data_IF_681605804273
#
_entry.id   IF_681605804273
#
_cell.length_a   1.000
_cell.length_b   1.000
_cell.length_c   1.000
_cell.angle_alpha   90.00
_cell.angle_beta   90.00
_cell.angle_gamma   90.00
#
_symmetry.space_group_name_H-M   'P 1'
#
loop_
_entity.id
_entity.type
_entity.pdbx_description
1 polymer ?
#
# COMPACT_ATOMS: atom_id res chain seq x y z
N UNK A 1 34.14 -89.80 3.56
CA UNK A 1 34.01 -90.50 2.67
C UNK A 1 33.31 -91.39 1.75
N UNK A 2 32.93 -89.98 0.72
CA UNK A 2 32.86 -89.71 -0.73
C UNK A 2 32.19 -90.87 -1.13
N UNK A 3 31.27 -90.42 -2.21
CA UNK A 3 30.70 -90.64 -3.47
C UNK A 3 29.46 -89.95 -3.90
N UNK A 4 29.03 -89.75 -4.74
CA UNK A 4 29.38 -89.13 -6.21
C UNK A 4 29.40 -87.99 -7.07
N UNK A 5 29.34 -87.14 -7.98
CA UNK A 5 29.77 -87.74 -9.46
C UNK A 5 29.24 -86.67 -10.24
N UNK A 6 29.84 -85.99 -10.53
CA UNK A 6 29.94 -84.83 -11.99
C UNK A 6 28.75 -85.52 -13.04
N UNK A 7 28.04 -84.15 -13.75
CA UNK A 7 27.78 -84.03 -15.28
C UNK A 7 27.60 -85.56 -16.19
N UNK A 8 26.30 -85.22 -17.17
CA UNK A 8 26.50 -84.84 -18.68
C UNK A 8 24.94 -85.39 -19.11
N UNK A 9 24.56 -84.03 -19.48
CA UNK A 9 24.04 -83.79 -21.00
C UNK A 9 22.96 -84.58 -21.64
N UNK A 10 22.09 -83.71 -22.06
CA UNK A 10 21.58 -84.09 -23.66
C UNK A 10 20.56 -82.43 -24.07
N UNK A 11 20.74 -81.95 -25.21
CA UNK A 11 19.82 -80.50 -25.39
C UNK A 11 18.52 -81.11 -26.25
N UNK A 12 18.50 -79.95 -27.02
CA UNK A 12 16.65 -80.36 -28.40
C UNK A 12 15.39 -79.89 -27.12
N UNK A 13 15.38 -78.28 -28.16
CA UNK A 13 15.21 -77.63 -29.19
C UNK A 13 14.73 -76.39 -29.21
N UNK A 14 15.85 -75.62 -29.72
CA UNK A 14 15.59 -74.22 -29.87
C UNK A 14 14.85 -74.32 -31.55
N UNK A 15 13.92 -72.88 -31.36
CA UNK A 15 12.98 -72.68 -32.94
C UNK A 15 11.92 -72.90 -33.11
N UNK A 16 11.15 -72.19 -32.32
CA UNK A 16 10.07 -71.64 -33.51
C UNK A 16 9.57 -70.33 -32.99
N UNK A 17 10.05 -69.20 -33.91
CA UNK A 17 9.82 -67.86 -33.71
C UNK A 17 8.21 -67.64 -34.39
N UNK A 18 7.66 -67.48 -33.78
CA UNK A 18 6.60 -66.56 -33.33
C UNK A 18 6.53 -64.75 -33.13
N UNK A 19 6.96 -64.20 -34.02
CA UNK A 19 6.99 -62.67 -33.43
C UNK A 19 4.99 -61.87 -33.88
N UNK A 20 4.70 -62.31 -32.60
CA UNK A 20 3.85 -61.97 -32.90
C UNK A 20 2.99 -61.44 -31.11
N UNK A 21 3.48 -60.66 -30.68
CA UNK A 21 2.67 -59.78 -29.61
C UNK A 21 3.56 -58.40 -28.88
N UNK A 22 3.90 -58.00 -29.80
CA UNK A 22 4.60 -56.07 -29.36
C UNK A 22 3.25 -55.79 -28.99
N UNK A 23 2.65 -56.06 -27.56
CA UNK A 23 2.01 -55.47 -26.78
C UNK A 23 2.74 -54.30 -26.58
N UNK A 24 1.77 -53.30 -27.42
CA UNK A 24 2.64 -52.16 -26.33
C UNK A 24 0.87 -52.13 -25.16
N UNK A 25 2.26 -51.82 -24.10
CA UNK A 25 1.87 -51.70 -23.10
C UNK A 25 1.52 -50.13 -22.81
N UNK A 26 0.85 -49.66 -23.16
CA UNK A 26 0.76 -48.32 -22.88
C UNK A 26 0.97 -48.21 -20.99
N UNK A 27 1.96 -47.53 -20.85
CA UNK A 27 2.38 -47.39 -19.76
C UNK A 27 1.47 -46.02 -19.38
N UNK A 28 0.26 -46.35 -18.39
CA UNK A 28 -0.28 -45.66 -17.83
C UNK A 28 0.56 -45.07 -17.14
N UNK A 29 1.57 -43.97 -16.98
CA UNK A 29 2.13 -43.13 -16.37
C UNK A 29 1.32 -42.79 -14.84
N UNK A 30 0.25 -44.01 -13.92
CA UNK A 30 -0.01 -43.30 -12.96
C UNK A 30 1.03 -43.49 -11.86
N UNK A 31 0.90 -42.45 -11.01
CA UNK A 31 1.43 -42.69 -9.80
C UNK A 31 0.72 -43.25 -8.90
N UNK A 32 1.33 -44.28 -8.50
CA UNK A 32 0.42 -45.57 -7.34
C UNK A 32 0.61 -45.13 -5.99
N UNK A 33 0.00 -44.22 -5.39
CA UNK A 33 -0.18 -43.98 -3.87
C UNK A 33 -0.72 -45.22 -3.08
N UNK A 34 -0.12 -45.59 -2.14
CA UNK A 34 -0.56 -46.33 -1.25
C UNK A 34 -1.53 -45.92 -0.36
N UNK A 35 -3.36 -46.32 -0.15
CA UNK A 35 -4.16 -45.72 0.25
C UNK A 35 -4.05 -45.08 1.89
N UNK A 36 -3.01 -45.54 2.62
CA UNK A 36 -2.41 -44.52 3.78
C UNK A 36 -1.63 -43.39 3.05
N UNK A 37 -1.19 -43.03 2.17
CA UNK A 37 -0.33 -42.51 1.55
C UNK A 37 -1.88 -40.93 1.23
N UNK A 38 -2.32 -41.04 0.48
CA UNK A 38 -3.43 -40.71 0.03
C UNK A 38 -4.63 -40.17 1.17
N UNK A 39 -4.66 -40.83 2.34
CA UNK A 39 -5.42 -39.77 3.05
C UNK A 39 -4.45 -38.93 4.07
N UNK A 40 -3.03 -39.25 4.30
CA UNK A 40 -2.58 -37.98 4.41
C UNK A 40 -2.68 -36.94 3.95
N UNK A 41 -2.31 -36.79 2.61
CA UNK A 41 -2.20 -36.27 1.71
C UNK A 41 -3.38 -35.25 1.82
N UNK A 42 -5.03 -36.20 1.56
CA UNK A 42 -6.03 -35.14 1.62
C UNK A 42 -6.15 -34.49 2.86
N UNK A 43 -5.98 -35.28 3.95
CA UNK A 43 -6.52 -34.31 5.21
C UNK A 43 -5.32 -33.61 5.59
N UNK A 44 -3.96 -33.45 5.25
CA UNK A 44 -3.17 -32.32 5.30
C UNK A 44 -3.91 -31.29 4.54
N UNK A 45 -4.01 -31.19 3.12
CA UNK A 45 -4.32 -30.08 2.35
C UNK A 45 -5.98 -29.83 3.04
N UNK A 46 -6.65 -30.62 3.49
CA UNK A 46 -8.02 -29.87 4.32
C UNK A 46 -7.54 -29.42 5.25
N UNK A 47 -6.62 -29.73 5.98
CA UNK A 47 -6.64 -28.95 7.41
C UNK A 47 -5.56 -27.51 7.25
N UNK A 48 -4.71 -27.57 6.31
CA UNK A 48 -3.87 -26.53 5.98
C UNK A 48 -4.92 -25.71 4.98
N UNK A 49 -5.91 -25.86 4.17
CA UNK A 49 -6.75 -25.33 3.34
C UNK A 49 -7.27 -24.35 4.71
N UNK A 50 -8.58 -25.48 5.45
CA UNK A 50 -8.98 -24.44 6.50
C UNK A 50 -8.49 -23.86 7.62
N UNK A 51 -6.81 -23.88 7.94
CA UNK A 51 -6.21 -22.63 8.81
C UNK A 51 -5.94 -21.67 7.60
N UNK A 52 -5.54 -21.81 6.19
CA UNK A 52 -5.72 -20.42 5.29
C UNK A 52 -6.70 -20.03 5.53
N UNK A 53 -7.92 -20.00 5.17
CA UNK A 53 -9.21 -19.53 5.12
C UNK A 53 -9.74 -19.37 6.48
N UNK A 54 -9.61 -19.58 8.12
CA UNK A 54 -9.47 -18.95 8.81
C UNK A 54 -8.39 -17.86 9.63
N UNK A 55 -7.22 -17.92 8.76
CA UNK A 55 -6.60 -16.53 8.83
C UNK A 55 -7.09 -16.04 8.36
N UNK A 56 -7.06 -15.91 6.57
CA UNK A 56 -7.93 -14.97 5.97
C UNK A 56 -9.03 -14.54 6.75
N UNK A 57 -10.07 -14.67 7.29
CA UNK A 57 -11.42 -14.43 7.70
C UNK A 57 -11.27 -13.60 9.25
N UNK A 58 -10.16 -14.18 9.75
CA UNK A 58 -9.18 -13.38 11.72
C UNK A 58 -8.60 -12.16 10.79
N UNK A 59 -7.33 -11.85 9.73
CA UNK A 59 -7.26 -11.19 9.15
C UNK A 59 -8.20 -9.63 8.55
N UNK A 60 -9.34 -10.33 7.69
CA UNK A 60 -10.34 -9.49 7.20
C UNK A 60 -10.73 -8.92 8.52
N UNK A 61 -11.52 -9.19 9.44
CA UNK A 61 -12.09 -9.15 10.83
C UNK A 61 -11.56 -8.18 11.83
N UNK A 62 -10.25 -8.00 11.48
CA UNK A 62 -8.80 -7.07 12.01
C UNK A 62 -8.99 -5.70 11.28
N UNK A 63 -9.10 -6.11 10.10
CA UNK A 63 -8.68 -5.08 8.68
C UNK A 63 -10.10 -4.26 9.24
N UNK A 64 -11.43 -4.72 9.22
CA UNK A 64 -12.34 -4.05 9.30
C UNK A 64 -12.94 -3.37 10.68
N UNK A 65 -12.15 -4.29 11.32
CA UNK A 65 -11.77 -3.75 12.67
C UNK A 65 -11.27 -2.47 12.84
N UNK A 66 -10.22 -2.03 12.65
CA UNK A 66 -9.64 -0.73 11.84
C UNK A 66 -9.83 -0.02 11.78
N UNK A 67 -10.92 -0.17 10.15
CA UNK A 67 -11.52 0.23 9.54
C UNK A 67 -12.66 1.04 10.33
N UNK A 68 -13.52 -0.08 11.01
CA UNK A 68 -14.54 0.72 11.95
C UNK A 68 -14.51 1.71 12.41
N UNK A 69 -13.12 1.45 13.60
CA UNK A 69 -12.88 2.26 14.42
C UNK A 69 -11.98 3.68 13.73
N UNK A 70 -11.81 3.98 12.70
CA UNK A 70 -11.01 4.88 11.60
C UNK A 70 -11.89 5.21 10.97
N UNK A 71 -13.25 4.64 10.33
CA UNK A 71 -13.61 5.56 9.74
C UNK A 71 -14.22 7.61 10.01
N UNK A 72 -13.85 8.07 11.28
CA UNK A 72 -13.53 9.51 11.26
C UNK A 72 -11.81 10.25 11.16
N UNK A 73 -10.95 9.07 11.08
CA UNK A 73 -10.30 9.19 11.44
C UNK A 73 -9.05 9.38 10.13
N UNK A 74 -9.78 8.73 9.12
CA UNK A 74 -9.37 8.59 7.74
C UNK A 74 -9.51 9.51 7.07
N UNK A 75 -11.00 10.59 7.49
CA UNK A 75 -11.43 11.92 7.12
C UNK A 75 -10.60 12.90 7.69
N UNK A 76 -10.30 12.43 8.62
CA UNK A 76 -9.17 13.81 9.89
C UNK A 76 -7.80 13.78 9.37
N UNK A 77 -7.46 12.18 8.65
CA UNK A 77 -6.14 12.42 8.39
C UNK A 77 -6.07 12.78 6.55
N UNK A 78 -6.95 12.89 6.06
CA UNK A 78 -6.90 13.46 4.11
C UNK A 78 -7.12 14.75 4.94
N UNK A 79 -7.97 15.47 6.12
CA UNK A 79 -8.02 17.15 6.16
C UNK A 79 -6.49 17.58 6.67
N UNK A 80 -5.90 16.90 7.82
CA UNK A 80 -4.30 17.00 8.01
C UNK A 80 -3.26 16.68 6.92
N UNK A 81 -3.60 16.03 5.77
CA UNK A 81 -2.78 15.77 4.97
C UNK A 81 -2.72 16.69 3.96
N UNK A 82 -3.85 17.60 3.63
CA UNK A 82 -4.34 18.35 2.81
C UNK A 82 -3.58 20.15 3.17
N UNK A 83 -3.76 19.95 4.67
CA UNK A 83 -3.37 21.18 5.44
C UNK A 83 -1.61 21.15 5.48
N UNK A 84 -0.87 20.00 5.42
CA UNK A 84 0.03 19.62 5.15
C UNK A 84 0.92 20.20 3.99
N UNK A 85 -0.09 19.86 3.27
CA UNK A 85 0.46 19.77 1.70
C UNK A 85 0.09 21.15 1.48
N UNK A 86 -0.77 22.04 1.70
CA UNK A 86 -0.66 23.51 1.62
C UNK A 86 0.44 24.33 1.95
N UNK A 87 0.68 23.84 3.02
CA UNK A 87 1.23 24.57 3.91
C UNK A 87 2.81 23.98 3.80
N UNK A 88 3.26 23.09 3.07
CA UNK A 88 4.77 23.16 2.32
C UNK A 88 4.54 24.02 1.43
N UNK A 89 3.53 23.62 0.55
CA UNK A 89 3.38 24.69 -0.98
C UNK A 89 3.64 26.41 -0.90
N UNK A 90 2.68 26.44 0.04
CA UNK A 90 2.97 28.11 0.54
C UNK A 90 4.37 28.58 1.01
N UNK A 91 4.85 27.85 1.56
CA UNK A 91 6.25 28.18 1.61
C UNK A 91 7.33 28.13 0.97
N UNK A 92 7.17 26.67 0.18
CA UNK A 92 8.10 26.84 -1.36
C UNK A 92 7.76 27.98 -2.36
N UNK A 93 6.58 27.97 -2.33
CA UNK A 93 6.59 29.57 -3.26
C UNK A 93 7.08 30.59 -2.52
N UNK A 94 7.04 31.17 -1.65
CA UNK A 94 7.60 31.88 -0.66
C UNK A 94 9.09 32.18 -0.97
N UNK A 95 9.65 30.75 -0.55
CA UNK A 95 10.97 30.97 -0.20
C UNK A 95 11.53 30.75 -2.18
N UNK A 96 10.53 30.65 -2.80
CA UNK A 96 11.35 30.25 -4.30
C UNK A 96 10.98 31.70 -5.16
N UNK A 97 9.96 32.78 -4.63
CA UNK A 97 9.75 33.79 -4.60
C UNK A 97 9.09 33.80 -6.67
N UNK A 98 8.45 32.42 -5.95
CA UNK A 98 7.18 32.18 -7.35
C UNK A 98 5.91 33.11 -7.27
N UNK A 99 6.01 34.22 -7.56
CA UNK A 99 4.67 35.38 -8.13
C UNK A 99 4.14 34.31 -8.80
N UNK A 100 2.95 33.56 -8.46
CA UNK A 100 2.21 32.44 -9.29
C UNK A 100 0.91 32.80 -8.52
N UNK A 101 0.16 33.29 -8.64
CA UNK A 101 -1.53 32.78 -8.33
C UNK A 101 -1.85 31.58 -8.32
N UNK A 102 -1.30 30.56 -8.66
CA UNK A 102 -2.24 29.65 -8.66
C UNK A 102 -1.88 28.98 -7.39
N UNK A 103 -2.65 29.22 -6.14
CA UNK A 103 -2.98 28.28 -5.10
C UNK A 103 -3.85 26.93 -5.55
N UNK A 104 -3.34 25.70 -5.49
CA UNK A 104 -4.31 24.66 -5.95
C UNK A 104 -5.37 24.34 -5.11
N UNK A 105 -6.87 24.12 -6.18
CA UNK A 105 -7.80 23.91 -5.71
C UNK A 105 -8.42 23.84 -4.11
N UNK A 106 -7.25 22.71 -3.71
CA UNK A 106 -7.54 21.91 -2.81
C UNK A 106 -6.90 22.74 -1.47
N UNK A 107 -6.15 23.37 -1.68
CA UNK A 107 -5.66 24.73 -0.82
C UNK A 107 -6.77 25.82 -0.40
N UNK A 108 -7.46 25.92 -1.53
CA UNK A 108 -8.25 27.49 -1.65
C UNK A 108 -9.14 27.56 -0.24
N UNK A 109 -10.14 26.53 0.26
CA UNK A 109 -10.92 26.88 1.51
C UNK A 109 -10.03 26.80 2.78
N UNK A 110 -8.73 26.55 2.58
CA UNK A 110 -7.72 26.33 3.96
C UNK A 110 -7.45 27.96 3.93
N UNK A 111 -6.95 28.08 2.65
CA UNK A 111 -6.73 29.09 2.72
C UNK A 111 -7.87 30.22 3.18
N UNK A 112 -9.12 30.30 2.72
CA UNK A 112 -10.22 31.35 3.46
C UNK A 112 -10.24 31.00 4.98
N UNK A 113 -10.07 29.77 5.16
CA UNK A 113 -10.63 29.87 6.45
C UNK A 113 -8.86 30.32 7.40
N UNK A 114 -7.87 30.08 6.87
CA UNK A 114 -6.37 30.90 7.82
C UNK A 114 -6.41 32.52 7.66
N UNK A 115 -7.49 33.22 6.53
CA UNK A 115 -7.50 34.36 6.28
C UNK A 115 -8.68 34.92 6.90
N UNK A 116 -9.78 34.50 7.22
CA UNK A 116 -11.08 34.65 7.83
C UNK A 116 -11.65 34.18 9.33
N UNK A 117 -10.40 33.33 9.27
CA UNK A 117 -10.33 32.77 11.04
C UNK A 117 -9.30 33.56 11.94
N UNK A 118 -9.02 34.67 11.01
CA UNK A 118 -7.82 35.40 12.10
C UNK A 118 -6.90 35.32 12.67
N UNK A 119 -5.77 33.56 11.64
CA UNK A 119 -4.70 33.72 12.03
C UNK A 119 -3.89 34.03 11.23
N UNK A 120 -3.92 34.71 10.10
CA UNK A 120 -3.12 35.63 9.15
C UNK A 120 -3.22 37.06 10.16
N UNK A 121 -3.99 37.46 10.70
CA UNK A 121 -3.64 38.40 11.08
C UNK A 121 -3.27 38.86 12.43
N UNK A 122 -3.00 38.04 13.42
CA UNK A 122 -2.07 37.30 14.30
C UNK A 122 -0.45 36.84 13.79
N UNK A 123 -0.63 36.01 12.89
CA UNK A 123 0.98 35.73 12.66
C UNK A 123 1.48 37.35 12.17
N UNK A 124 0.79 38.32 11.53
CA UNK A 124 1.02 39.56 10.92
C UNK A 124 1.54 40.53 12.11
N UNK A 125 0.61 40.29 13.45
CA UNK A 125 0.77 40.54 14.62
C UNK A 125 1.97 40.25 14.87
N UNK A 126 2.47 38.92 15.47
CA UNK A 126 3.76 38.65 16.22
C UNK A 126 5.07 38.96 15.01
N UNK A 127 4.72 39.18 13.84
CA UNK A 127 5.43 39.73 13.16
C UNK A 127 6.42 40.86 13.23
N UNK A 128 5.34 42.55 13.58
CA UNK A 128 5.35 43.38 14.09
C UNK A 128 5.72 43.67 15.34
N UNK A 129 5.95 42.55 16.68
CA UNK A 129 6.39 42.97 17.56
C UNK A 129 7.45 42.64 17.87
N UNK A 130 8.21 41.67 16.84
CA UNK A 130 9.85 41.06 16.62
C UNK A 130 10.73 42.68 16.07
N UNK A 131 9.51 43.29 15.05
CA UNK A 131 10.53 44.52 14.61
C UNK A 131 10.58 45.63 15.48
N UNK A 132 12.16 45.60 16.00
CA UNK A 132 12.54 47.11 16.77
C UNK A 132 12.88 48.11 16.06
N UNK A 133 12.57 49.32 16.39
CA UNK A 133 13.24 50.16 15.32
C UNK A 133 14.32 50.36 15.98
N UNK A 134 15.48 50.82 14.62
CA UNK A 134 16.75 51.60 15.45
C UNK A 134 16.77 52.35 16.45
N UNK A 135 17.93 52.61 16.97
CA UNK A 135 18.54 53.50 18.33
C UNK A 135 17.95 54.87 17.93
N UNK A 136 17.90 55.06 17.01
CA UNK A 136 17.41 56.69 16.64
C UNK A 136 15.61 56.79 16.87
N UNK A 137 15.10 55.59 17.47
CA UNK A 137 13.38 55.67 17.75
C UNK A 137 12.49 55.89 16.50
N UNK A 138 12.76 55.54 15.04
CA UNK A 138 12.01 55.73 13.96
C UNK A 138 11.98 54.41 13.33
N UNK A 139 11.20 53.71 13.55
CA UNK A 139 10.79 52.27 12.45
C UNK A 139 9.62 52.78 11.95
N UNK A 140 9.93 52.33 10.62
CA UNK A 140 9.30 52.59 9.23
C UNK A 140 9.41 51.28 8.95
N UNK A 141 8.13 50.91 8.63
CA UNK A 141 7.22 49.31 7.75
C UNK A 141 7.02 50.00 6.24
N UNK A 142 7.71 49.89 5.17
CA UNK A 142 6.72 49.47 4.09
C UNK A 142 5.81 48.87 3.69
N UNK A 143 4.70 48.96 3.40
CA UNK A 143 4.05 47.34 3.45
C UNK A 143 3.17 47.76 1.53
N UNK A 144 3.06 46.80 1.09
CA UNK A 144 1.88 46.75 -0.15
C UNK A 144 1.29 46.73 0.03
N UNK A 145 -0.10 47.71 -0.71
CA UNK A 145 -1.72 47.37 -0.38
C UNK A 145 -2.40 46.61 -1.26
N UNK A 146 -1.71 46.10 -2.04
CA UNK A 146 -2.41 45.03 -2.73
C UNK A 146 -2.95 43.49 -2.00
N UNK A 147 -4.27 43.80 -1.96
CA UNK A 147 -4.47 42.08 -0.80
C UNK A 147 -4.68 42.31 0.47
N UNK A 148 -4.39 43.44 1.05
CA UNK A 148 -4.14 43.51 2.28
C UNK A 148 -5.50 44.80 2.87
N UNK A 149 -6.56 45.38 2.22
CA UNK A 149 -7.69 45.75 2.38
C UNK A 149 -8.88 45.48 0.86
N UNK A 150 -9.79 45.22 1.19
CA UNK A 150 -10.52 44.87 0.07
C UNK A 150 -10.94 45.74 -0.64
N UNK A 151 -10.38 45.93 -1.52
CA UNK A 151 -10.60 46.87 -2.85
C UNK A 151 -12.17 47.18 -3.50
N UNK A 152 -13.45 46.68 -2.93
CA UNK A 152 -14.43 46.85 -2.54
C UNK A 152 -14.99 46.46 -1.41
N UNK A 153 -15.82 47.21 -0.33
CA UNK A 153 -16.61 46.35 0.53
C UNK A 153 -17.73 45.86 0.29
N UNK A 154 -18.21 45.35 -0.87
CA UNK A 154 -19.03 44.89 -1.39
C UNK A 154 -18.44 43.43 -1.43
N UNK A 155 -17.63 42.89 -1.74
CA UNK A 155 -16.79 41.88 -1.95
C UNK A 155 -16.51 41.27 -0.57
N UNK A 156 -16.98 42.01 0.43
CA UNK A 156 -16.76 41.39 1.97
C UNK A 156 -18.27 40.10 1.83
N UNK A 157 -19.35 39.94 1.22
CA UNK A 157 -20.67 39.57 1.17
C UNK A 157 -20.75 38.33 0.02
N UNK A 158 -19.97 38.37 -0.80
CA UNK A 158 -19.71 37.42 -2.03
C UNK A 158 -18.77 36.16 -2.10
N UNK A 159 -17.73 36.88 -1.12
CA UNK A 159 -16.37 35.34 -1.23
C UNK A 159 -16.58 34.39 -0.08
#
# INVERSE_FOLDING_TARGET
MSAYGHQMEENYSAGSLSAEMRSSYVLESGFYITPFAATILITSLATIGLLMITMLVALTMMLQSCQSRGSGVIELQSVNDDYSYCKVHSLHTELNSLEGHNLPSICKDLAIEYVKGGRYARDLEVYFDKVKPSDDGVGVVLIDIDGIFPQNPSDLYQR
#
